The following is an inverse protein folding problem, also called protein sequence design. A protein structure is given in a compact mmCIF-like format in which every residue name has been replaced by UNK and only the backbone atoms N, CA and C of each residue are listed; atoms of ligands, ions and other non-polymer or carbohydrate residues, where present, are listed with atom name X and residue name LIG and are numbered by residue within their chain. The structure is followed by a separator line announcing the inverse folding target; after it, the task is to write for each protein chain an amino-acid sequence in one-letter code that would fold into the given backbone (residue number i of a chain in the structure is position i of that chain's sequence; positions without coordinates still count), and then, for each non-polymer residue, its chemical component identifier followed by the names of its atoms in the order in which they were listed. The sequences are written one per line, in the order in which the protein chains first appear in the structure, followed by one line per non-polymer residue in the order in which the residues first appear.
data_IF_074927482134
#
_entry.id   IF_074927482134
#
_cell.length_a   1.000
_cell.length_b   1.000
_cell.length_c   1.000
_cell.angle_alpha   90.00
_cell.angle_beta   90.00
_cell.angle_gamma   90.00
#
_symmetry.space_group_name_H-M   'P 1'
#
loop_
_entity.id
_entity.type
_entity.pdbx_description
1 polymer ?
#
# COMPACT_ATOMS: atom_id res chain seq x y z
N UNK A 1 -27.46 -0.51 5.07
CA UNK A 1 -26.24 -1.60 4.94
C UNK A 1 -26.64 -2.87 3.65
N UNK A 2 -27.76 -2.78 3.68
CA UNK A 2 -28.63 -4.08 2.44
C UNK A 2 -27.69 -3.33 1.35
N UNK A 3 -27.78 -2.47 0.71
CA UNK A 3 -27.18 -1.82 -0.42
C UNK A 3 -25.61 -2.03 -0.56
N UNK A 4 -24.48 -2.11 0.38
CA UNK A 4 -23.22 -2.54 0.22
C UNK A 4 -23.07 -3.96 0.52
N UNK A 5 -24.22 -4.96 0.66
CA UNK A 5 -23.66 -6.24 1.10
C UNK A 5 -22.50 -7.13 0.54
N UNK A 6 -22.49 -6.82 -0.79
CA UNK A 6 -21.87 -7.61 -1.56
C UNK A 6 -20.47 -7.11 -1.63
N UNK A 7 -20.14 -6.31 -1.52
CA UNK A 7 -18.73 -5.29 -0.89
C UNK A 7 -18.10 -4.99 0.01
N UNK A 8 -18.74 -4.47 1.16
CA UNK A 8 -18.44 -3.93 2.47
C UNK A 8 -17.42 -5.18 3.54
N UNK A 9 -17.12 -4.35 4.66
CA UNK A 9 -16.05 -5.82 5.46
C UNK A 9 -17.65 -6.14 6.45
N UNK A 10 -16.55 -7.12 6.95
CA UNK A 10 -17.63 -7.58 8.55
C UNK A 10 -18.14 -6.52 9.63
N UNK A 11 -19.53 -6.78 9.40
CA UNK A 11 -19.70 -6.04 10.72
C UNK A 11 -19.73 -6.78 11.98
N UNK A 12 -19.95 -6.07 13.26
CA UNK A 12 -19.47 -6.66 14.43
C UNK A 12 -20.50 -8.12 14.85
N UNK A 13 -21.47 -8.30 14.20
CA UNK A 13 -22.56 -9.41 14.36
C UNK A 13 -22.12 -10.34 13.83
N UNK A 14 -21.20 -10.07 12.27
CA UNK A 14 -20.14 -11.08 11.96
C UNK A 14 -19.00 -11.58 12.07
N UNK A 15 -18.47 -10.88 13.12
CA UNK A 15 -17.06 -11.07 13.26
C UNK A 15 -16.46 -12.70 14.50
N UNK A 16 -17.44 -12.55 15.30
CA UNK A 16 -17.33 -13.49 15.82
C UNK A 16 -17.48 -14.75 15.44
N UNK A 17 -18.58 -15.15 14.27
CA UNK A 17 -19.02 -16.22 13.29
C UNK A 17 -17.77 -16.17 12.31
N UNK A 18 -16.49 -15.51 11.95
CA UNK A 18 -15.91 -15.46 10.76
C UNK A 18 -14.52 -15.70 11.47
N UNK A 19 -14.50 -15.26 12.49
CA UNK A 19 -13.39 -15.90 13.50
C UNK A 19 -13.60 -17.20 13.79
N UNK A 20 -14.89 -17.48 14.22
CA UNK A 20 -14.89 -19.01 14.66
C UNK A 20 -14.41 -19.94 13.57
N UNK A 21 -14.83 -19.33 12.25
CA UNK A 21 -14.66 -19.97 10.81
C UNK A 21 -12.88 -20.61 10.65
N UNK A 22 -11.96 -19.00 10.99
CA UNK A 22 -10.78 -19.30 10.75
C UNK A 22 -9.54 -20.29 11.54
N UNK A 23 -10.50 -20.22 12.94
CA UNK A 23 -9.51 -20.67 14.01
C UNK A 23 -9.97 -22.02 13.67
N UNK A 24 -10.95 -22.69 12.70
CA UNK A 24 -10.93 -23.82 12.49
C UNK A 24 -10.44 -24.54 11.46
N UNK A 25 -10.27 -23.98 10.36
CA UNK A 25 -9.90 -23.63 9.43
C UNK A 25 -8.48 -24.35 9.18
N UNK A 26 -8.23 -25.38 8.44
CA UNK A 26 -7.11 -26.19 8.63
C UNK A 26 -6.00 -25.28 7.75
N UNK A 27 -5.88 -24.30 6.26
CA UNK A 27 -4.71 -23.71 6.01
C UNK A 27 -4.59 -22.26 6.84
N UNK A 28 -6.05 -21.80 7.31
CA UNK A 28 -5.13 -21.13 8.47
C UNK A 28 -4.37 -21.64 9.48
N UNK A 29 -4.80 -22.41 10.30
CA UNK A 29 -3.82 -23.11 11.13
C UNK A 29 -2.59 -23.68 10.86
N UNK A 30 -2.26 -23.56 9.52
CA UNK A 30 -1.15 -24.35 9.05
C UNK A 30 -0.11 -22.78 8.33
N UNK A 31 -0.89 -22.32 8.12
CA UNK A 31 -0.35 -20.62 7.73
C UNK A 31 0.48 -19.95 8.74
N UNK A 32 -0.59 -19.56 9.98
CA UNK A 32 -0.32 -19.35 11.24
C UNK A 32 1.13 -19.86 12.10
N UNK A 33 0.58 -21.25 11.80
CA UNK A 33 1.58 -22.37 12.79
C UNK A 33 2.88 -22.41 11.73
N UNK A 34 3.41 -22.08 10.58
CA UNK A 34 4.20 -21.50 9.89
C UNK A 34 5.28 -20.62 10.03
N UNK A 35 4.22 -19.43 10.23
CA UNK A 35 4.64 -18.24 10.76
C UNK A 35 5.47 -18.49 12.27
N UNK A 36 4.74 -18.86 12.98
CA UNK A 36 5.06 -18.96 14.43
C UNK A 36 6.03 -20.23 14.45
N UNK A 37 5.91 -21.17 13.81
CA UNK A 37 6.84 -22.18 14.14
C UNK A 37 7.43 -23.20 12.86
N UNK A 38 8.41 -22.79 12.17
CA UNK A 38 8.79 -23.16 10.88
C UNK A 38 9.02 -24.76 11.10
N UNK A 39 10.07 -24.73 11.89
CA UNK A 39 10.54 -26.08 12.14
C UNK A 39 9.48 -27.01 12.74
N UNK A 40 8.62 -26.95 13.64
CA UNK A 40 7.55 -28.03 14.26
C UNK A 40 6.75 -27.91 13.04
N UNK A 41 6.43 -27.04 12.37
CA UNK A 41 5.33 -27.46 11.25
C UNK A 41 5.93 -28.46 10.35
N UNK A 42 6.94 -28.61 9.81
CA UNK A 42 8.00 -29.60 9.32
C UNK A 42 7.59 -30.92 9.68
N UNK A 43 7.57 -30.75 10.38
CA UNK A 43 7.61 -32.28 11.54
C UNK A 43 6.09 -32.81 12.38
N UNK A 44 5.61 -31.95 12.31
CA UNK A 44 4.27 -32.24 13.56
C UNK A 44 3.57 -31.63 13.28
N UNK A 45 2.78 -31.51 11.92
CA UNK A 45 1.80 -30.17 11.34
C UNK A 45 0.42 -30.63 12.34
N UNK A 46 -0.15 -31.89 12.22
CA UNK A 46 -1.30 -32.12 13.09
C UNK A 46 -1.25 -31.58 14.61
N UNK A 47 -0.71 -31.84 15.07
CA UNK A 47 -0.39 -31.20 16.86
C UNK A 47 0.00 -29.89 16.32
N UNK A 48 0.72 -29.27 15.67
CA UNK A 48 1.08 -27.40 15.84
C UNK A 48 -0.65 -27.37 15.42
N UNK A 49 -1.29 -27.58 14.45
CA UNK A 49 -2.63 -27.44 14.52
C UNK A 49 -3.13 -27.62 15.93
N UNK A 50 -3.65 -28.31 16.25
CA UNK A 50 -4.21 -28.42 17.29
C UNK A 50 -3.27 -27.43 18.64
N UNK A 51 -2.23 -27.22 18.95
CA UNK A 51 -1.47 -26.06 19.86
C UNK A 51 -2.09 -24.77 18.97
N UNK A 52 -2.30 -24.27 17.49
CA UNK A 52 -2.06 -22.69 17.06
C UNK A 52 -3.61 -22.76 17.03
N UNK A 53 -4.75 -24.15 17.14
CA UNK A 53 -6.40 -23.69 17.49
C UNK A 53 -6.24 -22.85 18.44
N UNK A 54 -6.06 -24.12 19.70
CA UNK A 54 -6.32 -23.88 21.17
C UNK A 54 -5.37 -21.99 21.49
N UNK A 55 -4.26 -21.72 20.99
CA UNK A 55 -3.45 -20.67 21.19
C UNK A 55 -4.75 -19.80 20.82
N UNK A 56 -5.08 -19.71 19.47
CA UNK A 56 -6.04 -18.48 18.87
C UNK A 56 -7.45 -18.41 19.25
N UNK A 57 -8.16 -19.31 19.74
CA UNK A 57 -9.03 -19.87 20.33
C UNK A 57 -8.78 -19.07 21.69
N UNK A 58 -7.98 -19.01 22.71
CA UNK A 58 -7.76 -18.04 23.47
C UNK A 58 -7.12 -17.03 23.35
N UNK A 59 -6.92 -16.55 22.01
CA UNK A 59 -6.37 -15.13 22.59
C UNK A 59 -7.28 -14.06 21.82
N UNK A 60 -8.14 -15.11 20.60
CA UNK A 60 -8.92 -14.14 19.52
C UNK A 60 -10.70 -14.32 19.66
N UNK A 61 -10.68 -15.57 20.58
CA UNK A 61 -12.15 -16.29 20.37
C UNK A 61 -12.93 -15.21 21.25
N UNK A 62 -12.54 -14.71 21.80
CA UNK A 62 -13.75 -13.75 22.81
C UNK A 62 -14.04 -12.52 22.06
N UNK A 63 -13.28 -12.26 20.84
CA UNK A 63 -13.58 -10.84 20.56
C UNK A 63 -14.95 -11.05 19.56
N UNK A 64 -16.01 -9.60 20.10
CA UNK A 64 -17.26 -10.02 18.93
C UNK A 64 -17.15 -8.55 18.05
N UNK A 65 -16.47 -7.78 18.13
CA UNK A 65 -16.07 -6.54 17.35
C UNK A 65 -14.88 -6.25 16.81
N UNK A 66 -15.18 -5.73 15.80
CA UNK A 66 -13.60 -5.62 14.35
C UNK A 66 -12.44 -5.09 15.56
N UNK A 67 -13.08 -3.51 16.09
CA UNK A 67 -12.25 -3.05 17.02
C UNK A 67 -11.46 -3.21 17.32
N UNK A 68 -12.12 -4.56 18.60
CA UNK A 68 -11.24 -5.22 19.52
C UNK A 68 -10.31 -6.14 19.13
N UNK A 69 -10.33 -6.84 18.00
CA UNK A 69 -9.85 -8.13 17.35
C UNK A 69 -8.38 -7.28 16.93
N UNK A 70 -8.84 -5.45 16.29
CA UNK A 70 -7.85 -5.13 15.89
C UNK A 70 -6.52 -4.31 16.44
N UNK A 71 -7.40 -3.88 17.80
CA UNK A 71 -6.72 -3.62 19.31
C UNK A 71 -5.89 -4.67 19.72
N UNK A 72 -6.20 -6.34 19.70
CA UNK A 72 -5.77 -7.22 20.05
C UNK A 72 -4.76 -7.76 19.11
N UNK A 73 -4.86 -7.53 18.13
CA UNK A 73 -3.51 -8.10 16.27
C UNK A 73 -2.32 -6.23 16.96
N UNK A 74 -2.55 -5.33 17.10
CA UNK A 74 -1.77 -4.34 17.31
C UNK A 74 0.11 -4.96 17.34
N UNK A 75 -0.20 -5.57 18.67
CA UNK A 75 0.90 -5.95 19.26
C UNK A 75 1.73 -6.88 18.34
N UNK A 76 0.95 -7.80 18.31
CA UNK A 76 1.86 -8.63 16.58
C UNK A 76 2.16 -8.05 15.36
N UNK A 77 0.93 -7.01 15.22
CA UNK A 77 1.61 -6.15 13.24
C UNK A 77 3.21 -5.33 14.02
N UNK A 78 3.21 -4.97 15.25
CA UNK A 78 4.33 -3.65 15.79
C UNK A 78 5.04 -5.23 16.12
N UNK A 79 5.03 -6.21 16.18
CA UNK A 79 6.36 -7.47 16.09
C UNK A 79 6.86 -7.48 14.35
N UNK A 80 5.84 -7.57 13.61
CA UNK A 80 5.95 -7.69 12.59
C UNK A 80 6.65 -6.69 11.98
N UNK A 81 6.28 -5.60 12.56
CA UNK A 81 6.86 -4.21 11.69
C UNK A 81 8.22 -3.70 12.62
N UNK A 82 8.51 -4.18 13.45
CA UNK A 82 9.73 -3.84 14.51
C UNK A 82 10.73 -5.38 13.70
N UNK A 83 10.57 -6.88 13.45
CA UNK A 83 11.42 -7.40 12.76
C UNK A 83 11.65 -7.68 11.46
N UNK A 84 10.91 -6.60 10.24
CA UNK A 84 10.78 -6.79 9.36
C UNK A 84 11.54 -5.11 8.65
N UNK A 85 11.51 -4.25 9.39
CA UNK A 85 12.00 -2.83 9.11
C UNK A 85 13.01 -2.21 10.48
N UNK A 86 13.71 -1.24 9.66
CA UNK A 86 15.21 -0.59 10.83
C UNK A 86 14.65 0.38 11.95
N UNK A 87 13.69 0.84 11.34
CA UNK A 87 12.65 2.56 11.39
C UNK A 87 11.50 1.90 10.61
N UNK A 88 10.69 2.41 11.37
CA UNK A 88 9.42 2.81 11.13
C UNK A 88 9.07 4.57 11.26
N UNK A 89 8.81 5.66 10.59
CA UNK A 89 8.60 7.04 10.80
C UNK A 89 7.38 7.03 10.17
N UNK A 90 6.92 8.22 10.68
CA UNK A 90 5.74 9.20 10.39
C UNK A 90 5.67 10.50 10.22
N UNK A 91 5.34 11.17 9.66
CA UNK A 91 5.36 12.82 9.25
C UNK A 91 3.60 13.14 9.15
N UNK A 92 2.83 14.71 9.58
CA UNK A 92 1.50 15.21 8.61
C UNK A 92 0.58 14.88 9.15
N UNK A 93 0.92 13.58 9.87
CA UNK A 93 -0.81 13.28 11.04
C UNK A 93 -0.44 14.00 11.70
N UNK A 94 -0.32 15.19 12.74
CA UNK A 94 0.07 15.94 13.48
C UNK A 94 -0.93 16.65 12.96
N UNK A 95 -0.92 17.26 11.79
CA UNK A 95 -1.89 17.95 11.23
C UNK A 95 -3.17 17.86 11.36
N UNK A 96 -3.66 16.48 11.19
CA UNK A 96 -5.06 16.05 11.06
C UNK A 96 -5.77 15.69 12.46
N UNK A 97 -7.38 15.95 12.12
CA UNK A 97 -8.29 15.98 12.92
C UNK A 97 -8.65 14.45 13.69
N UNK A 98 -7.80 13.91 14.39
CA UNK A 98 -8.25 12.76 15.24
C UNK A 98 -9.76 11.77 15.15
N UNK A 99 -10.94 13.39 15.33
CA UNK A 99 -11.81 12.76 15.08
C UNK A 99 -13.04 12.88 13.79
N UNK A 100 -12.30 13.16 12.88
CA UNK A 100 -12.24 13.47 11.43
C UNK A 100 -12.41 11.79 10.44
N UNK A 101 -12.76 11.72 9.70
CA UNK A 101 -12.64 10.72 8.38
C UNK A 101 -12.29 11.91 7.48
N UNK A 102 -10.76 10.82 6.90
CA UNK A 102 -10.41 10.83 5.49
C UNK A 102 -10.24 10.22 4.65
N UNK A 103 -10.22 9.89 3.36
CA UNK A 103 -9.98 9.66 2.46
C UNK A 103 -8.42 9.40 1.97
N UNK A 104 -7.55 8.63 2.60
CA UNK A 104 -6.23 8.28 2.34
C UNK A 104 -5.86 7.68 0.52
N UNK A 105 -5.68 8.51 -0.11
CA UNK A 105 -5.07 8.17 -1.21
C UNK A 105 -3.38 7.96 -1.49
N UNK A 106 -2.61 6.54 -1.33
CA UNK A 106 -1.67 6.38 -1.03
C UNK A 106 -0.96 5.71 -2.26
N UNK A 107 0.45 5.79 -3.01
CA UNK A 107 1.55 5.17 -3.26
C UNK A 107 1.22 3.32 -3.05
N UNK A 108 1.38 2.63 -3.70
CA UNK A 108 1.26 1.29 -3.53
C UNK A 108 2.43 0.32 -4.14
N UNK A 109 3.11 -0.05 -3.20
CA UNK A 109 4.48 -0.83 -3.66
C UNK A 109 4.57 -2.25 -2.75
N UNK A 110 3.34 -2.45 -1.78
CA UNK A 110 3.22 -3.73 -0.99
C UNK A 110 1.76 -4.14 -1.46
N UNK A 111 1.59 -5.01 -1.48
CA UNK A 111 0.31 -5.80 -1.24
C UNK A 111 -0.36 -5.81 -0.06
N UNK A 112 0.28 -5.74 0.77
CA UNK A 112 -0.59 -5.88 2.54
C UNK A 112 0.24 -5.27 3.27
N UNK A 113 1.49 -4.94 3.26
CA UNK A 113 2.03 -4.33 4.17
C UNK A 113 1.86 -3.00 4.17
N UNK A 114 1.50 -2.26 2.87
CA UNK A 114 1.18 -0.99 2.84
C UNK A 114 0.11 -0.34 3.46
N UNK A 115 -1.19 -1.01 3.58
CA UNK A 115 -2.34 -0.55 3.96
C UNK A 115 -2.22 -1.03 6.02
N UNK A 116 -1.07 -2.27 5.83
CA UNK A 116 -1.06 -2.34 7.64
C UNK A 116 -0.18 -1.67 8.37
N UNK A 117 0.88 -0.80 7.52
CA UNK A 117 1.62 0.44 8.54
C UNK A 117 1.18 1.74 8.08
N UNK A 118 0.38 1.58 6.81
CA UNK A 118 -1.00 2.74 7.33
C UNK A 118 -1.48 3.08 8.59
N UNK A 119 -2.50 2.03 8.40
CA UNK A 119 -3.20 1.53 9.96
C UNK A 119 -2.51 1.26 11.06
N UNK A 120 -1.39 1.30 11.37
CA UNK A 120 -0.32 0.60 12.60
C UNK A 120 -0.34 2.59 12.79
N UNK A 121 0.24 2.86 11.86
CA UNK A 121 0.33 4.15 12.40
C UNK A 121 -0.38 5.28 13.07
N UNK A 122 -1.85 5.22 12.22
CA UNK A 122 -2.92 5.86 12.38
C UNK A 122 -3.05 5.21 14.04
N UNK A 123 -3.13 3.98 14.25
CA UNK A 123 -3.26 3.49 15.88
C UNK A 123 -2.61 4.08 16.94
N UNK A 124 -1.44 3.53 16.59
CA UNK A 124 -0.54 4.41 17.21
C UNK A 124 -0.20 5.89 17.68
N UNK A 125 -0.90 6.83 16.95
CA UNK A 125 -1.28 7.91 16.99
C UNK A 125 -2.74 8.34 17.24
N UNK A 126 -3.79 7.63 17.20
CA UNK A 126 -4.73 7.52 18.09
C UNK A 126 -5.77 7.90 17.57
N UNK A 127 -5.75 7.68 15.85
CA UNK A 127 -6.98 7.46 15.33
C UNK A 127 -7.26 6.22 14.85
N UNK A 128 -8.51 6.00 14.43
CA UNK A 128 -9.20 4.72 14.23
C UNK A 128 -8.21 4.45 12.67
N UNK A 129 -8.77 3.03 12.86
CA UNK A 129 -7.98 2.27 11.60
C UNK A 129 -9.26 2.42 10.20
N UNK A 130 -8.86 2.67 9.39
CA UNK A 130 -9.33 2.53 7.90
C UNK A 130 -10.20 1.77 7.90
N UNK A 131 -10.83 1.48 6.53
CA UNK A 131 -11.53 0.82 5.86
C UNK A 131 -10.66 0.36 4.64
N UNK A 132 -10.28 -0.38 4.18
CA UNK A 132 -9.23 -0.96 2.98
C UNK A 132 -9.76 -1.82 1.44
N UNK A 133 -9.40 -0.39 0.80
CA UNK A 133 -9.93 -0.85 -0.36
C UNK A 133 -9.14 -2.54 -1.14
N UNK A 134 -9.46 -3.01 -1.45
CA UNK A 134 -9.11 -4.79 -1.87
C UNK A 134 -9.45 -5.18 -3.38
N UNK A 135 -8.78 -5.51 -3.76
CA UNK A 135 -9.26 -6.25 -5.37
C UNK A 135 -9.48 -7.69 -5.11
N UNK A 136 -10.83 -7.94 -6.03
CA UNK A 136 -11.58 -9.22 -6.11
C UNK A 136 -10.34 -10.44 -6.44
N UNK A 137 -9.21 -10.18 -6.83
CA UNK A 137 -8.21 -11.05 -7.16
C UNK A 137 -7.55 -11.61 -6.27
N UNK A 138 -7.50 -10.94 -5.27
CA UNK A 138 -7.07 -11.50 -3.72
C UNK A 138 -8.21 -12.29 -2.93
N UNK A 139 -9.28 -12.68 -3.46
CA UNK A 139 -10.35 -13.23 -2.42
C UNK A 139 -10.64 -14.66 -3.13
N UNK A 140 -9.56 -14.97 -4.36
CA UNK A 140 -9.72 -16.16 -4.70
C UNK A 140 -9.28 -17.43 -3.70
N UNK A 141 -8.27 -17.06 -3.02
CA UNK A 141 -7.80 -17.93 -1.49
C UNK A 141 -9.05 -17.02 -0.53
N UNK A 142 -9.53 -18.65 -0.12
CA UNK A 142 -10.87 -17.92 1.11
C UNK A 142 -10.45 -17.56 2.41
N UNK A 143 -9.26 -18.45 2.83
CA UNK A 143 -8.69 -18.06 4.00
C UNK A 143 -8.47 -16.22 4.38
N UNK A 144 -7.72 -16.03 2.79
CA UNK A 144 -7.14 -15.01 2.91
C UNK A 144 -8.27 -13.66 2.91
N UNK A 145 -9.58 -14.09 1.96
CA UNK A 145 -10.69 -13.15 2.02
C UNK A 145 -11.78 -12.93 3.05
N UNK A 146 -11.58 -14.15 3.93
CA UNK A 146 -12.12 -13.94 5.33
C UNK A 146 -11.14 -13.18 6.22
N UNK A 147 -9.80 -13.01 6.18
CA UNK A 147 -8.80 -12.05 7.08
C UNK A 147 -8.85 -10.65 6.81
N UNK A 148 -9.02 -10.41 5.00
CA UNK A 148 -9.00 -9.31 4.72
C UNK A 148 -10.81 -8.60 5.35
N UNK A 149 -11.32 -9.09 4.83
CA UNK A 149 -12.88 -8.91 5.52
C UNK A 149 -13.34 -8.00 6.84
N UNK A 150 -12.51 -9.10 7.81
CA UNK A 150 -12.26 -8.86 8.92
C UNK A 150 -11.49 -7.79 9.45
N UNK A 151 -10.24 -7.91 8.47
CA UNK A 151 -9.61 -6.41 8.80
C UNK A 151 -10.34 -5.15 8.09
N UNK A 152 -11.02 -4.83 8.03
CA UNK A 152 -12.41 -3.67 7.44
C UNK A 152 -12.07 -3.63 6.08
N UNK A 153 -11.11 -4.47 5.48
CA UNK A 153 -11.44 -4.23 3.75
C UNK A 153 -13.14 -4.59 2.98
N UNK A 154 -13.14 -3.49 1.88
CA UNK A 154 -14.34 -3.70 1.24
C UNK A 154 -13.36 -3.64 -0.59
N UNK A 155 -14.38 -5.21 -1.01
CA UNK A 155 -13.98 -5.36 -2.30
C UNK A 155 -14.35 -4.46 -3.58
N UNK A 156 -13.20 -4.00 -3.98
CA UNK A 156 -13.31 -3.18 -5.53
C UNK A 156 -13.38 -4.67 -6.53
N UNK A 157 -14.35 -4.82 -7.54
CA UNK A 157 -14.57 -5.58 -8.58
C UNK A 157 -13.82 -5.39 -9.97
N UNK A 158 -12.93 -5.92 -10.79
CA UNK A 158 -12.14 -5.20 -11.36
C UNK A 158 -12.55 -5.93 -12.56
N UNK A 159 -12.85 -7.51 -12.80
CA UNK A 159 -12.78 -8.48 -13.71
C UNK A 159 -14.14 -8.23 -14.03
N UNK A 160 -14.75 -7.00 -15.01
CA UNK A 160 -15.89 -6.82 -15.49
C UNK A 160 -15.63 -6.26 -17.02
N UNK A 161 -16.65 -7.77 -18.28
CA UNK A 161 -16.51 -7.55 -19.61
C UNK A 161 -17.79 -6.61 -19.75
N UNK A 162 -19.02 -6.10 -19.27
CA UNK A 162 -20.14 -5.81 -19.70
C UNK A 162 -19.54 -4.24 -19.42
N UNK A 163 -19.84 -3.25 -20.05
CA UNK A 163 -19.66 -1.51 -19.43
C UNK A 163 -20.76 -1.23 -19.11
N UNK A 164 -22.29 -1.68 -18.52
CA UNK A 164 -23.01 -1.59 -18.04
C UNK A 164 -22.79 -1.95 -16.05
N UNK A 165 -21.85 -3.30 -16.11
CA UNK A 165 -21.91 -4.20 -15.11
C UNK A 165 -20.66 -3.09 -13.92
N UNK A 166 -19.41 -2.35 -14.85
CA UNK A 166 -18.39 -1.89 -14.70
C UNK A 166 -19.22 -0.44 -13.92
N UNK A 167 -20.22 0.34 -14.57
CA UNK A 167 -20.84 1.12 -13.80
C UNK A 167 -21.34 1.27 -13.36
N UNK A 168 -22.17 0.14 -12.92
CA UNK A 168 -23.20 -0.18 -12.11
C UNK A 168 -21.79 -0.88 -10.52
N UNK A 169 -20.77 -1.42 -10.80
CA UNK A 169 -20.42 -1.22 -9.70
C UNK A 169 -19.45 -0.25 -9.59
N UNK A 170 -19.11 0.48 -10.31
CA UNK A 170 -18.39 2.27 -9.55
C UNK A 170 -19.45 3.20 -9.43
N UNK A 171 -20.27 2.95 -9.48
CA UNK A 171 -21.21 3.88 -8.64
C UNK A 171 -21.61 3.11 -6.89
N UNK A 172 -21.81 2.02 -6.86
CA UNK A 172 -22.05 0.93 -5.80
C UNK A 172 -20.53 1.76 -4.82
N UNK A 173 -19.43 1.54 -5.31
CA UNK A 173 -18.14 1.57 -4.96
C UNK A 173 -17.97 3.16 -4.11
N UNK A 174 -18.45 3.95 -5.11
CA UNK A 174 -18.40 5.59 -4.97
C UNK A 174 -19.16 5.71 -3.80
N UNK A 175 -20.55 5.06 -3.95
CA UNK A 175 -21.91 5.22 -3.18
C UNK A 175 -21.33 4.76 -1.38
N UNK A 176 -20.23 3.65 -1.49
CA UNK A 176 -19.74 3.26 -0.21
C UNK A 176 -18.46 3.94 0.27
N UNK A 177 -17.90 4.86 -0.50
CA UNK A 177 -17.02 5.38 0.16
C UNK A 177 -17.57 6.71 0.62
N UNK A 178 -18.36 7.50 -0.50
CA UNK A 178 -18.61 8.45 0.16
C UNK A 178 -19.82 8.35 1.21
N UNK A 179 -20.60 7.24 1.36
CA UNK A 179 -21.22 6.80 2.78
C UNK A 179 -19.70 6.58 4.28
N UNK A 180 -19.25 5.78 3.89
CA UNK A 180 -17.85 6.01 5.01
C UNK A 180 -17.48 6.95 5.80
N UNK A 181 -17.07 7.90 4.46
CA UNK A 181 -17.03 9.35 4.36
C UNK A 181 -18.09 10.05 5.70
N UNK A 182 -19.09 9.99 5.27
CA UNK A 182 -20.05 10.55 5.56
C UNK A 182 -20.46 9.88 6.92
N UNK A 183 -20.45 8.59 7.23
CA UNK A 183 -20.55 8.09 8.25
C UNK A 183 -19.04 8.09 9.55
N UNK A 184 -17.98 8.86 9.57
CA UNK A 184 -17.09 9.50 9.93
C UNK A 184 -16.16 7.66 9.95
N UNK A 185 -15.98 7.02 9.28
CA UNK A 185 -15.30 6.30 8.71
C UNK A 185 -14.50 6.14 7.67
N UNK A 186 -12.95 6.60 7.79
CA UNK A 186 -11.68 6.85 7.04
C UNK A 186 -11.35 5.67 6.26
N UNK A 187 -11.34 5.80 5.39
CA UNK A 187 -10.53 4.85 3.76
C UNK A 187 -9.36 4.83 3.01
N UNK A 188 -8.68 3.70 3.51
CA UNK A 188 -7.24 4.09 2.54
C UNK A 188 -7.78 2.91 0.98
N UNK A 189 -6.97 3.60 0.16
CA UNK A 189 -7.11 3.05 -0.65
C UNK A 189 -5.25 3.36 -1.97
N UNK A 190 -5.34 2.39 -2.93
CA UNK A 190 -4.39 2.97 -3.51
C UNK A 190 -4.43 3.90 -4.86
N UNK A 191 -3.67 5.00 -5.05
CA UNK A 191 -3.88 5.72 -6.45
C UNK A 191 -4.19 4.96 -7.59
N UNK A 192 -4.21 3.80 -7.54
CA UNK A 192 -4.39 3.22 -8.99
C UNK A 192 -4.55 1.93 -8.71
N UNK A 193 -4.79 0.94 -9.71
CA UNK A 193 -5.06 -0.30 -9.98
C UNK A 193 -4.00 -1.62 -9.77
N UNK A 194 -3.37 -2.24 -8.80
CA UNK A 194 -2.21 -2.67 -8.58
C UNK A 194 -0.81 -1.91 -8.44
N UNK A 195 0.39 -3.02 -8.00
CA UNK A 195 1.14 -1.82 -7.34
C UNK A 195 2.13 -1.39 -8.47
N UNK A 196 2.65 -0.51 -7.74
CA UNK A 196 3.99 -0.20 -8.39
C UNK A 196 4.97 -0.85 -8.91
N UNK A 197 6.09 -0.77 -9.62
CA UNK A 197 6.76 -1.61 -10.31
C UNK A 197 8.20 -0.87 -10.74
N UNK A 198 8.07 0.17 -11.22
CA UNK A 198 8.76 1.35 -11.53
C UNK A 198 9.28 2.12 -10.60
N UNK A 199 8.79 1.74 -9.65
CA UNK A 199 8.54 3.74 -8.75
C UNK A 199 8.05 4.63 -9.19
N UNK A 200 7.24 5.23 -10.48
CA UNK A 200 6.86 5.66 -11.09
C UNK A 200 5.19 5.83 -10.11
N UNK A 201 4.78 6.52 -9.08
CA UNK A 201 3.67 6.44 -8.55
C UNK A 201 2.86 7.75 -8.46
N UNK A 202 2.56 7.69 -10.26
CA UNK A 202 1.21 8.40 -10.99
C UNK A 202 -0.27 7.94 -10.41
N UNK A 203 -1.17 8.96 -9.91
CA UNK A 203 -2.47 8.98 -9.73
C UNK A 203 -3.15 8.32 -11.33
N UNK A 204 -4.14 7.45 -11.04
CA UNK A 204 -5.13 6.98 -12.14
C UNK A 204 -6.45 8.16 -12.38
N UNK A 205 -6.27 9.01 -13.36
CA UNK A 205 -7.87 9.48 -13.17
C UNK A 205 -8.85 9.10 -13.13
N UNK A 206 -8.87 7.78 -13.56
CA UNK A 206 -10.06 6.60 -13.59
C UNK A 206 -10.46 6.55 -12.18
N UNK A 207 -9.87 6.22 -11.09
CA UNK A 207 -10.46 6.13 -9.93
C UNK A 207 -10.63 7.40 -9.23
N UNK A 208 -10.15 8.73 -9.16
CA UNK A 208 -10.72 10.16 -9.32
C UNK A 208 -12.61 10.05 -9.47
N UNK A 209 -12.72 9.73 -10.99
CA UNK A 209 -14.22 9.58 -11.89
C UNK A 209 -14.96 8.86 -10.75
N UNK A 210 -14.22 7.81 -10.39
CA UNK A 210 -15.19 6.66 -9.78
C UNK A 210 -15.54 7.12 -8.55
N UNK A 211 -14.69 8.05 -7.68
CA UNK A 211 -15.53 8.82 -6.38
C UNK A 211 -16.63 9.94 -6.76
N UNK A 212 -16.66 10.46 -7.69
CA UNK A 212 -17.66 10.91 -7.39
C UNK A 212 -19.06 10.47 -8.27
N UNK A 213 -18.87 9.08 -8.81
CA UNK A 213 -19.88 8.47 -9.80
C UNK A 213 -21.25 8.55 -8.69
N UNK A 214 -21.40 8.17 -7.67
CA UNK A 214 -22.53 8.10 -7.19
C UNK A 214 -23.29 9.70 -6.72
N UNK A 215 -22.18 10.82 -6.51
CA UNK A 215 -22.51 12.07 -6.37
C UNK A 215 -23.31 12.92 -7.82
N UNK A 216 -22.99 12.56 -8.66
CA UNK A 216 -23.41 12.84 -10.08
C UNK A 216 -24.48 13.27 -10.09
N UNK A 217 -25.32 12.36 -10.04
CA UNK A 217 -27.44 13.10 -9.10
C UNK A 217 -27.79 13.35 -8.59
N UNK A 218 -26.98 13.85 -7.24
CA UNK A 218 -27.04 14.73 -6.26
C UNK A 218 -26.97 15.70 -6.61
N UNK A 219 -26.52 16.61 -7.21
CA UNK A 219 -26.59 18.16 -7.79
C UNK A 219 -25.08 19.00 -7.71
N UNK A 220 -24.71 17.96 -6.81
CA UNK A 220 -22.89 18.78 -6.46
C UNK A 220 -22.12 18.79 -7.66
N UNK A 221 -21.59 19.97 -7.62
CA UNK A 221 -20.47 20.00 -8.22
C UNK A 221 -19.06 18.91 -7.85
N UNK A 222 -18.59 18.92 -8.89
CA UNK A 222 -16.82 17.67 -8.70
C UNK A 222 -16.52 18.30 -7.67
N UNK A 223 -15.41 19.22 -7.72
CA UNK A 223 -14.86 20.02 -6.72
C UNK A 223 -15.16 19.81 -5.18
N UNK A 224 -16.89 20.47 -5.16
CA UNK A 224 -18.05 20.26 -4.05
C UNK A 224 -17.74 19.11 -3.31
N UNK A 225 -18.02 17.63 -4.33
CA UNK A 225 -17.74 16.47 -4.03
C UNK A 225 -16.31 16.13 -3.44
N UNK A 226 -15.63 16.31 -4.16
CA UNK A 226 -14.48 16.10 -3.75
C UNK A 226 -13.41 16.69 -2.51
N UNK A 227 -14.16 17.83 -1.94
CA UNK A 227 -13.38 18.79 -0.76
C UNK A 227 -14.11 17.61 0.45
N UNK A 228 -15.42 17.08 0.20
CA UNK A 228 -15.92 16.44 1.55
C UNK A 228 -15.48 15.27 1.38
N UNK A 229 -14.79 14.96 0.87
CA UNK A 229 -14.09 13.34 1.19
C UNK A 229 -12.93 13.13 1.68
N UNK A 230 -12.40 15.16 1.89
CA UNK A 230 -10.96 15.12 2.82
C UNK A 230 -10.09 14.34 2.43
N UNK A 231 -9.71 14.43 1.14
CA UNK A 231 -8.72 13.71 0.61
C UNK A 231 -7.42 14.27 0.66
N UNK A 232 -6.77 12.63 1.44
CA UNK A 232 -5.14 13.22 2.05
C UNK A 232 -4.12 12.14 1.32
N UNK A 233 -3.36 13.16 0.36
CA UNK A 233 -2.14 12.51 -0.34
C UNK A 233 -1.29 11.48 0.64
N UNK A 234 -1.31 10.02 0.62
CA UNK A 234 -0.27 9.67 1.56
C UNK A 234 0.85 9.25 0.57
N UNK A 235 1.93 9.44 0.94
CA UNK A 235 3.25 8.59 0.39
C UNK A 235 4.07 7.69 1.26
N UNK A 236 4.37 6.20 1.07
CA UNK A 236 4.79 5.31 1.57
C UNK A 236 6.65 5.05 1.07
N UNK A 237 7.48 5.18 1.37
CA UNK A 237 8.90 5.26 1.31
C UNK A 237 9.72 4.14 1.65
N UNK A 238 10.04 3.24 1.36
CA UNK A 238 10.42 2.19 1.78
C UNK A 238 12.26 2.03 1.59
N UNK A 239 12.79 1.75 2.06
CA UNK A 239 14.15 2.03 1.53
C UNK A 239 15.14 0.93 0.74
N UNK A 240 14.22 -0.59 1.33
CA UNK A 240 14.08 -2.20 0.29
C UNK A 240 12.88 -2.26 0.01
N UNK A 241 12.24 -2.70 -1.41
CA UNK A 241 11.39 -3.23 -1.30
C UNK A 241 11.77 -5.02 -1.34
N UNK A 242 11.14 -5.50 -0.78
CA UNK A 242 11.42 -7.11 -0.44
C UNK A 242 10.60 -8.24 -1.74
N UNK A 243 9.84 -7.15 -2.87
CA UNK A 243 9.51 -8.00 -3.95
C UNK A 243 10.13 -6.91 -5.03
N UNK A 244 11.31 -6.55 -4.98
CA UNK A 244 12.21 -5.76 -6.09
C UNK A 244 12.40 -6.68 -7.64
N UNK A 245 13.33 -7.72 -7.03
CA UNK A 245 13.61 -8.43 -7.80
C UNK A 245 12.35 -8.92 -8.97
N UNK A 246 11.61 -9.86 -8.32
CA UNK A 246 10.60 -10.10 -8.99
C UNK A 246 9.23 -9.35 -9.83
N UNK A 247 9.76 -7.59 -9.50
CA UNK A 247 8.85 -6.76 -10.07
C UNK A 247 9.86 -6.08 -11.00
N UNK A 248 11.04 -6.34 -11.06
CA UNK A 248 12.33 -6.25 -12.07
C UNK A 248 12.08 -6.96 -13.31
N UNK A 249 12.07 -8.06 -12.92
CA UNK A 249 11.92 -9.66 -13.77
C UNK A 249 10.28 -9.44 -14.73
N UNK A 250 9.40 -9.15 -13.90
CA UNK A 250 8.16 -8.98 -14.18
C UNK A 250 8.24 -7.66 -15.96
N UNK A 251 8.65 -6.47 -15.38
CA UNK A 251 8.93 -5.27 -16.01
C UNK A 251 9.86 -5.93 -17.49
N UNK A 252 11.17 -6.39 -17.22
CA UNK A 252 11.80 -7.17 -18.40
C UNK A 252 10.92 -7.64 -19.44
N UNK A 253 10.23 -8.73 -18.51
CA UNK A 253 9.36 -9.83 -19.46
C UNK A 253 8.48 -9.12 -20.26
N UNK A 254 7.24 -8.13 -19.36
CA UNK A 254 6.96 -7.40 -20.33
C UNK A 254 7.62 -6.81 -21.45
N UNK A 255 8.56 -6.01 -21.59
CA UNK A 255 9.87 -5.26 -22.01
C UNK A 255 9.95 -6.30 -23.48
N UNK A 256 10.38 -7.35 -23.12
CA UNK A 256 10.53 -8.37 -24.09
C UNK A 256 9.74 -8.80 -24.76
N UNK A 257 8.39 -9.35 -24.06
CA UNK A 257 7.64 -10.11 -24.93
C UNK A 257 6.29 -9.64 -24.94
N UNK A 258 6.10 -8.20 -25.09
CA UNK A 258 5.11 -7.95 -24.60
C UNK A 258 3.76 -7.86 -23.83
N UNK A 259 4.25 -9.08 -23.06
CA UNK A 259 3.15 -9.14 -21.81
C UNK A 259 3.66 -10.05 -20.94
N UNK A 260 2.88 -9.68 -19.50
CA UNK A 260 3.52 -11.21 -18.01
C UNK A 260 2.48 -11.80 -17.65
N UNK A 261 2.66 -13.25 -17.97
CA UNK A 261 1.24 -14.41 -17.49
C UNK A 261 2.20 -14.27 -15.87
N UNK A 262 1.29 -14.09 -14.96
CA UNK A 262 1.53 -14.51 -13.49
C UNK A 262 1.37 -15.99 -13.48
N UNK A 263 2.31 -16.84 -12.45
CA UNK A 263 1.94 -18.38 -12.54
C UNK A 263 1.13 -18.08 -11.39
N UNK A 264 0.62 -19.57 -11.26
CA UNK A 264 -0.50 -20.00 -9.93
C UNK A 264 0.38 -19.43 -8.80
N UNK A 265 -0.33 -18.96 -8.14
CA UNK A 265 0.14 -19.11 -6.43
C UNK A 265 1.67 -17.62 -6.45
N UNK A 266 1.68 -17.22 -7.57
CA UNK A 266 2.66 -15.93 -7.47
C UNK A 266 2.38 -15.05 -6.67
N UNK A 267 1.17 -14.36 -6.33
CA UNK A 267 0.58 -13.45 -5.67
C UNK A 267 0.51 -13.70 -4.14
N UNK A 268 0.19 -15.13 -3.88
CA UNK A 268 0.60 -15.86 -2.64
C UNK A 268 2.12 -15.69 -2.32
N UNK A 269 3.10 -16.07 -2.87
CA UNK A 269 4.38 -15.95 -2.32
C UNK A 269 4.62 -14.55 -2.43
N UNK A 270 4.10 -13.97 -3.49
CA UNK A 270 4.75 -12.58 -3.05
C UNK A 270 4.18 -11.34 -1.62
N UNK A 271 2.75 -11.88 -1.47
CA UNK A 271 2.05 -11.39 -0.48
C UNK A 271 2.92 -11.71 0.84
N UNK A 272 3.23 -12.74 1.18
CA UNK A 272 4.19 -13.58 2.38
C UNK A 272 5.68 -12.93 1.71
N UNK A 273 6.26 -12.66 1.24
CA UNK A 273 7.86 -12.33 0.91
C UNK A 273 7.74 -10.97 1.28
N UNK A 274 6.43 -10.05 0.90
CA UNK A 274 6.15 -9.02 1.41
C UNK A 274 6.39 -8.34 3.23
N UNK A 275 5.42 -9.61 3.19
CA UNK A 275 5.46 -9.55 5.06
C UNK A 275 6.39 -9.69 5.45
N UNK A 276 7.08 -10.69 5.19
CA UNK A 276 7.97 -10.74 6.22
C UNK A 276 9.43 -10.63 5.72
N UNK A 277 9.95 -10.08 4.26
CA UNK A 277 11.08 -10.02 3.65
C UNK A 277 11.39 -8.47 4.63
N UNK A 278 12.86 -7.86 4.63
CA UNK A 278 13.69 -6.76 5.24
C UNK A 278 13.23 -5.80 4.10
N UNK A 279 13.16 -4.63 5.03
CA UNK A 279 12.49 -3.34 4.55
C UNK A 279 13.17 -2.17 4.40
N UNK A 280 14.06 -2.00 5.42
CA UNK A 280 15.09 -0.75 5.80
C UNK A 280 14.42 -0.21 6.56
N UNK A 281 14.76 1.19 5.95
CA UNK A 281 13.60 2.06 7.05
C UNK A 281 12.24 2.58 6.31
N UNK A 282 11.03 2.41 6.70
CA UNK A 282 9.81 3.11 6.21
C UNK A 282 9.27 3.86 6.22
N UNK A 283 8.95 4.77 5.89
CA UNK A 283 8.75 5.88 6.26
C UNK A 283 7.30 6.59 5.37
N UNK A 284 6.07 6.95 6.32
CA UNK A 284 4.76 6.99 6.10
C UNK A 284 4.61 9.06 6.09
N UNK A 285 4.55 9.33 4.86
CA UNK A 285 3.84 10.76 5.21
C UNK A 285 3.05 10.52 4.83
N UNK A 286 1.66 11.54 5.60
CA UNK A 286 0.29 12.08 5.31
C UNK A 286 0.40 13.26 5.74
N UNK A 287 -0.25 13.94 3.76
CA UNK A 287 -0.38 15.08 3.79
C UNK A 287 -1.44 15.80 3.97
N UNK A 288 -1.77 17.64 4.16
CA UNK A 288 -2.82 18.26 4.69
C UNK A 288 -3.42 17.78 3.31
N UNK A 289 -5.07 18.15 3.95
CA UNK A 289 -6.38 17.36 3.69
C UNK A 289 -6.34 18.66 2.39
N UNK A 290 -7.22 18.07 1.06
CA UNK A 290 -7.16 18.76 0.15
C UNK A 290 -8.52 19.80 0.20
N UNK A 291 -8.58 20.93 0.18
CA UNK A 291 -9.88 21.96 0.51
C UNK A 291 -10.37 22.52 -0.56
N UNK A 292 -9.29 22.54 -1.69
CA UNK A 292 -9.83 23.46 -2.87
C UNK A 292 -9.97 22.52 -4.12
N UNK A 293 -10.33 21.20 -4.04
CA UNK A 293 -10.11 20.16 -5.14
C UNK A 293 -10.42 21.27 -6.90
N UNK A 294 -9.28 20.99 -7.34
CA UNK A 294 -9.61 21.60 -9.13
C UNK A 294 -11.27 20.45 -9.81
N UNK A 295 -11.82 21.22 -10.42
CA UNK A 295 -12.76 20.90 -10.94
C UNK A 295 -13.19 19.11 -12.03
N UNK A 296 -12.49 18.64 -12.37
CA UNK A 296 -11.78 17.62 -12.83
C UNK A 296 -10.96 16.41 -12.22
N UNK A 297 -10.90 15.37 -12.71
CA UNK A 297 -10.26 14.47 -12.34
C UNK A 297 -8.80 14.43 -12.55
N UNK A 298 -8.44 14.72 -14.07
CA UNK A 298 -7.21 14.62 -14.08
C UNK A 298 -6.25 15.76 -13.60
N UNK A 299 -6.42 17.05 -13.09
CA UNK A 299 -5.57 17.87 -12.24
C UNK A 299 -5.84 17.80 -11.26
N UNK A 300 -6.82 16.90 -10.41
CA UNK A 300 -7.00 16.56 -8.87
C UNK A 300 -5.81 15.04 -9.32
N UNK A 301 -5.85 14.63 -9.53
CA UNK A 301 -4.81 13.18 -10.09
C UNK A 301 -3.26 14.17 -9.93
N UNK A 302 -3.07 14.82 -11.01
CA UNK A 302 -1.56 15.44 -10.81
C UNK A 302 -1.23 16.49 -9.98
N UNK A 303 -2.54 17.14 -8.88
CA UNK A 303 -2.69 17.73 -7.57
C UNK A 303 -1.95 16.20 -6.77
N UNK A 304 -2.38 15.75 -6.84
CA UNK A 304 -2.35 14.53 -5.60
C UNK A 304 -1.06 13.85 -5.82
N UNK A 305 -0.41 13.58 -7.15
CA UNK A 305 0.62 13.34 -7.42
C UNK A 305 2.16 13.79 -7.09
N UNK A 306 2.19 15.78 -7.17
CA UNK A 306 2.62 16.50 -6.85
C UNK A 306 2.86 16.62 -5.53
N UNK A 307 1.73 16.32 -4.41
CA UNK A 307 2.12 16.52 -3.03
C UNK A 307 2.35 15.22 -2.99
N UNK A 308 2.26 13.91 -3.25
CA UNK A 308 2.80 12.42 -2.61
C UNK A 308 4.19 12.87 -3.04
N UNK A 309 4.81 12.89 -4.49
CA UNK A 309 6.01 13.16 -5.04
C UNK A 309 7.37 14.17 -4.24
N UNK A 310 6.59 15.74 -3.86
CA UNK A 310 6.97 16.43 -2.98
C UNK A 310 7.36 15.72 -1.79
N UNK A 311 6.75 14.98 -1.31
CA UNK A 311 6.81 14.90 0.32
C UNK A 311 7.28 13.32 0.37
N UNK A 312 7.83 12.72 -0.77
CA UNK A 312 8.44 11.06 -0.85
C UNK A 312 10.05 11.32 0.41
N UNK A 313 9.84 10.43 0.98
CA UNK A 313 10.66 10.03 1.68
C UNK A 313 12.29 9.42 1.02
N UNK A 314 13.20 10.31 0.11
CA UNK A 314 14.13 10.10 -0.51
C UNK A 314 15.13 8.91 0.60
N UNK A 315 15.31 7.85 0.20
CA UNK A 315 16.75 7.15 1.21
C UNK A 315 17.91 6.75 0.06
N UNK A 316 19.03 6.55 1.31
CA UNK A 316 20.18 6.77 0.32
C UNK A 316 20.18 5.65 -0.33
N UNK A 317 19.52 4.72 -0.45
CA UNK A 317 19.32 3.32 -1.78
C UNK A 317 18.50 4.50 -2.77
N UNK A 318 17.56 5.18 -3.05
CA UNK A 318 17.36 6.00 -4.19
C UNK A 318 18.36 6.73 -4.45
N UNK A 319 19.08 7.43 -3.73
CA UNK A 319 20.05 8.31 -4.35
C UNK A 319 21.40 7.87 -5.11
N UNK A 320 21.99 6.59 -4.26
CA UNK A 320 22.65 5.12 -5.03
C UNK A 320 22.21 4.97 -6.35
N UNK A 321 21.29 4.49 -6.25
CA UNK A 321 20.85 3.78 -7.50
C UNK A 321 20.31 5.33 -8.81
N UNK A 322 20.15 6.01 -8.37
CA UNK A 322 19.93 7.39 -9.19
C UNK A 322 21.29 7.57 -9.56
N UNK A 323 22.53 7.66 -8.79
CA UNK A 323 23.92 7.37 -9.54
C UNK A 323 24.05 6.54 -10.54
N UNK A 324 24.07 5.43 -10.03
CA UNK A 324 24.53 4.00 -10.36
C UNK A 324 23.44 3.84 -11.85
N UNK A 325 22.54 4.34 -12.09
CA UNK A 325 21.76 4.66 -13.35
C UNK A 325 22.12 5.13 -14.06
N UNK A 326 22.45 6.53 -13.50
CA UNK A 326 23.98 7.83 -14.74
C UNK A 326 24.57 7.09 -14.95
N UNK A 327 25.17 6.17 -14.62
CA UNK A 327 26.57 5.70 -15.19
C UNK A 327 26.48 4.16 -15.86
N UNK A 328 24.66 3.66 -15.91
CA UNK A 328 25.16 2.52 -17.07
C UNK A 328 24.89 3.16 -18.81
N UNK A 329 25.68 1.92 -19.52
CA UNK A 329 25.54 2.02 -20.66
C UNK A 329 24.49 2.44 -21.75
N UNK A 330 23.18 2.32 -21.12
CA UNK A 330 21.75 2.28 -21.78
C UNK A 330 20.93 3.97 -21.17
N UNK A 331 21.96 4.35 -20.13
CA UNK A 331 21.01 5.67 -19.51
C UNK A 331 20.76 6.44 -20.33
N UNK A 332 19.62 6.81 -20.42
CA UNK A 332 18.83 8.55 -21.02
C UNK A 332 19.75 9.15 -20.32
N UNK A 333 20.18 10.21 -20.00
CA UNK A 333 20.85 11.94 -20.50
C UNK A 333 20.51 12.04 -19.03
N UNK A 334 21.18 11.94 -17.80
CA UNK A 334 21.57 12.19 -16.31
C UNK A 334 22.27 12.74 -15.82
N UNK A 335 21.87 14.40 -15.06
CA UNK A 335 23.14 14.91 -14.79
C UNK A 335 23.86 14.83 -13.82
N UNK A 336 25.77 15.25 -14.02
CA UNK A 336 26.28 14.57 -13.34
C UNK A 336 26.75 14.77 -11.81
N UNK A 337 25.93 15.54 -10.90
CA UNK A 337 25.90 15.71 -9.93
C UNK A 337 24.13 16.13 -9.48
N UNK A 338 23.91 14.99 -8.58
CA UNK A 338 22.47 14.96 -7.90
C UNK A 338 22.80 15.76 -6.52
N UNK A 339 23.69 15.67 -5.70
CA UNK A 339 24.59 15.94 -4.46
C UNK A 339 23.69 16.91 -4.01
N UNK A 340 23.49 18.35 -4.78
CA UNK A 340 23.40 19.59 -4.35
C UNK A 340 22.08 20.29 -4.87
N UNK A 341 20.90 19.20 -5.26
CA UNK A 341 20.13 19.77 -6.09
C UNK A 341 18.50 19.10 -5.08
N UNK A 342 19.35 17.95 -4.48
CA UNK A 342 17.93 16.75 -4.03
C UNK A 342 17.85 17.40 -2.93
N UNK A 343 16.83 18.17 -1.83
CA UNK A 343 16.91 18.17 -0.96
C UNK A 343 16.03 16.94 0.12
N UNK A 344 16.88 16.03 0.43
CA UNK A 344 16.35 14.83 1.19
C UNK A 344 16.12 15.34 2.35
N UNK A 345 14.63 14.75 3.06
CA UNK A 345 14.27 14.95 4.51
C UNK A 345 15.15 14.29 5.60
N UNK A 346 16.59 13.47 5.12
CA UNK A 346 17.62 13.39 5.82
C UNK A 346 18.59 13.65 5.13
N UNK A 347 19.33 14.45 5.98
CA UNK A 347 21.02 14.08 5.81
C UNK A 347 22.45 12.89 5.82
N UNK A 348 22.31 12.33 4.77
CA UNK A 348 22.66 11.16 4.69
C UNK A 348 24.28 11.43 5.13
N UNK A 349 24.86 10.38 5.96
CA UNK A 349 26.16 10.29 6.21
C UNK A 349 27.55 9.48 5.13
N UNK A 350 28.45 9.50 4.84
CA UNK A 350 28.89 9.32 4.31
C UNK A 350 29.20 7.49 4.52
N UNK A 351 28.96 7.17 5.04
CA UNK A 351 28.79 5.81 5.98
C UNK A 351 27.58 5.10 5.11
N UNK A 352 26.55 5.74 5.31
CA UNK A 352 25.31 5.19 5.14
C UNK A 352 25.20 5.37 3.52
N UNK A 353 25.42 5.85 2.84
CA UNK A 353 25.44 6.27 1.50
C UNK A 353 26.44 4.57 0.98
N UNK A 354 27.79 4.77 1.55
CA UNK A 354 28.33 3.28 1.54
C UNK A 354 27.63 2.30 1.57
N UNK A 355 27.29 1.99 2.47
CA UNK A 355 26.21 0.79 2.70
C UNK A 355 25.48 0.33 1.95
N UNK A 356 24.80 1.81 1.59
CA UNK A 356 23.77 1.56 0.55
C UNK A 356 23.86 1.48 -0.57
N UNK A 357 25.05 1.96 -1.30
CA UNK A 357 25.53 1.47 -2.07
C UNK A 357 26.29 -0.17 -2.45
N UNK A 358 26.73 -0.87 -1.07
CA UNK A 358 27.26 -2.22 -1.47
C UNK A 358 25.81 -3.05 -1.14
N UNK A 359 25.01 -2.51 -0.68
CA UNK A 359 23.52 -3.65 -0.46
C UNK A 359 23.07 -3.60 -1.81
N UNK A 360 23.02 -2.41 -2.76
CA UNK A 360 22.43 -2.06 -3.75
C UNK A 360 23.34 -2.84 -4.97
N UNK A 361 25.04 -2.66 -4.96
CA UNK A 361 25.57 -3.54 -5.43
C UNK A 361 25.04 -5.21 -5.30
N UNK A 362 25.28 -5.29 -3.99
CA UNK A 362 24.98 -7.20 -3.49
C UNK A 362 23.52 -7.66 -4.12
N UNK A 363 22.41 -6.80 -4.05
CA UNK A 363 20.53 -6.80 -5.15
C UNK A 363 21.18 -7.10 -6.66
N UNK A 364 21.73 -6.22 -7.19
CA UNK A 364 22.06 -6.32 -8.63
C UNK A 364 22.75 -7.21 -9.01
N UNK A 365 23.88 -7.89 -8.12
CA UNK A 365 24.82 -9.19 -8.50
C UNK A 365 24.00 -10.40 -8.28
N UNK A 366 22.76 -10.87 -6.87
CA UNK A 366 21.89 -11.56 -7.23
C UNK A 366 20.82 -11.64 -7.62
N UNK A 367 20.44 -11.42 -9.43
CA UNK A 367 19.58 -11.22 -10.09
C UNK A 367 20.58 -10.96 -11.07
N UNK A 368 19.70 -11.57 -12.17
CA UNK A 368 20.03 -11.63 -13.85
C UNK A 368 20.59 -10.26 -14.66
N UNK A 369 21.25 -10.74 -15.41
CA UNK A 369 21.82 -8.90 -15.51
C UNK A 369 20.66 -8.34 -16.70
N UNK A 370 20.09 -9.25 -17.08
CA UNK A 370 18.86 -8.14 -17.92
C UNK A 370 17.48 -7.37 -17.19
N UNK A 371 17.71 -8.01 -15.63
CA UNK A 371 16.45 -7.14 -14.80
C UNK A 371 16.99 -5.95 -14.25
N UNK A 372 18.16 -5.99 -14.02
CA UNK A 372 19.16 -5.27 -13.37
C UNK A 372 19.13 -3.42 -13.86
N UNK A 373 18.54 -3.20 -14.99
CA UNK A 373 18.05 -1.98 -15.04
C UNK A 373 16.66 -1.32 -15.00
N UNK A 374 15.82 -2.16 -14.55
CA UNK A 374 14.49 -2.52 -14.12
C UNK A 374 14.45 -2.21 -12.66
N UNK A 375 15.09 -3.02 -11.69
CA UNK A 375 15.35 -3.08 -10.42
C UNK A 375 16.44 -1.34 -10.27
N UNK A 376 16.93 -1.07 -10.95
CA UNK A 376 17.52 0.57 -11.06
C UNK A 376 16.65 1.43 -10.83
N UNK A 377 15.47 1.85 -11.96
CA UNK A 377 14.80 2.41 -12.25
C UNK A 377 14.05 2.22 -10.71
N UNK A 378 13.09 1.48 -10.34
CA UNK A 378 12.72 1.41 -9.39
C UNK A 378 12.69 2.34 -7.82
N UNK A 379 14.43 2.24 -7.76
CA UNK A 379 15.02 3.41 -7.14
C UNK A 379 15.07 4.41 -7.27
N UNK A 380 15.25 4.87 -8.48
CA UNK A 380 15.87 5.98 -8.67
C UNK A 380 15.02 6.90 -9.23
N UNK A 381 13.79 6.26 -10.12
CA UNK A 381 12.66 7.08 -10.73
C UNK A 381 11.67 8.22 -9.97
N UNK A 382 11.71 7.57 -8.10
CA UNK A 382 11.41 8.14 -7.07
C UNK A 382 12.41 9.60 -6.78
N UNK A 383 13.32 9.95 -7.03
CA UNK A 383 14.35 10.85 -7.45
C UNK A 383 13.97 11.73 -8.46
N UNK A 384 13.69 10.93 -9.31
CA UNK A 384 13.34 12.08 -10.68
C UNK A 384 12.10 12.85 -10.28
N UNK A 385 10.81 11.99 -9.81
CA UNK A 385 9.76 13.08 -9.51
C UNK A 385 9.58 13.63 -8.56
N UNK A 386 10.30 13.35 -7.25
CA UNK A 386 10.24 14.36 -6.57
C UNK A 386 11.21 15.55 -6.76
N UNK A 387 12.60 15.64 -7.75
CA UNK A 387 12.83 17.02 -8.36
C UNK A 387 11.94 17.40 -9.10
N UNK A 388 10.94 16.96 -9.59
CA UNK A 388 10.22 17.39 -11.00
C UNK A 388 9.29 18.06 -10.03
N UNK A 389 8.65 17.68 -9.01
CA UNK A 389 7.23 17.92 -8.07
C UNK A 389 8.24 19.13 -7.10
N UNK A 390 9.28 19.19 -6.66
CA UNK A 390 9.72 20.38 -5.84
C UNK A 390 10.28 21.61 -7.05
N UNK A 391 10.95 21.15 -8.04
CA UNK A 391 11.02 22.16 -8.58
C UNK A 391 9.73 23.37 -9.14
N UNK A 392 8.97 22.50 -9.46
CA UNK A 392 7.51 23.16 -9.81
C UNK A 392 7.09 24.49 -8.56
N UNK A 393 7.14 23.78 -7.62
CA UNK A 393 6.91 24.48 -6.19
C UNK A 393 7.41 26.27 -5.63
N UNK A 394 8.79 25.92 -6.49
CA UNK A 394 10.36 26.85 -5.90
C UNK A 394 9.24 28.05 -7.24
N UNK A 395 8.97 27.71 -8.44
CA UNK A 395 8.50 28.48 -9.53
C UNK A 395 6.98 29.04 -9.19
N UNK A 396 6.10 28.79 -8.08
CA UNK A 396 5.28 29.61 -7.83
C UNK A 396 5.32 30.26 -6.87
N UNK A 397 6.41 30.66 -5.96
CA UNK A 397 6.37 31.37 -4.82
C UNK A 397 7.68 32.85 -5.32
N UNK A 398 7.88 33.12 -6.65
CA UNK A 398 8.22 34.56 -7.30
C UNK A 398 6.94 35.21 -7.86
#
# INVERSE_FOLDING_TARGET
MQEFDAIRPYSDEETGAAINRLVNDQEFLDMVGRFKSPTLARWAPAMLRVFTRRWLNSHFGHYTRVDDLQAGLSSYVGELVESTTTRVTTSGLENLDKRGAYLFISNHRDIVFDPMVVNYQLFQNGFHTTRIAIGDNLLANRVFAEMMRLNKSFVVRRSMTSPREMRDAYITLSGFINHSIDTNHSIWIAQREGRAKDGLDFTDPAIIKMFYMSRKKSGLGFDEAMNRLHVVPVSIAYEYDPCDADKAQELETRARTGQYIKREGEDTEQIMKGLTGFKGHVHVHFGAPIHDSPDNPKDLAARIDREMHANYHLHASNLVAYQQRGLHPQAHDTPDTVSDSVVTAETWSPAEMEAAEAEMERRLEACDPAIRPYLLDMYANPVVTALEANAEKSGHSE
#
